data_IF_363227472582
#
_entry.id   IF_363227472582
#
_cell.length_a   1.000
_cell.length_b   1.000
_cell.length_c   1.000
_cell.angle_alpha   90.00
_cell.angle_beta   90.00
_cell.angle_gamma   90.00
#
_symmetry.space_group_name_H-M   'P 1'
#
loop_
_entity.id
_entity.type
_entity.pdbx_description
1 polymer ?
#
# COMPACT_ATOMS: atom_id res chain seq x y z
N UNK A 1 -1.54 -0.49 -9.18
CA UNK A 1 -0.36 -0.46 -9.66
C UNK A 1 -0.83 0.08 -11.34
N UNK A 2 -0.77 1.24 -11.58
CA UNK A 2 -1.13 2.14 -12.98
C UNK A 2 0.24 2.74 -13.59
N UNK A 3 1.49 2.45 -13.08
CA UNK A 3 2.22 2.65 -13.77
C UNK A 3 3.03 0.95 -13.88
N UNK A 4 2.38 0.24 -13.88
CA UNK A 4 3.18 -1.35 -14.41
C UNK A 4 4.55 -1.44 -13.75
N UNK A 5 5.13 -1.01 -12.50
CA UNK A 5 6.36 -1.46 -11.85
C UNK A 5 6.04 -2.52 -11.12
N UNK A 6 7.59 -3.54 -10.93
CA UNK A 6 7.10 -4.12 -9.89
C UNK A 6 6.89 -4.20 -8.01
N UNK A 7 6.36 -4.81 -7.91
CA UNK A 7 6.41 -4.67 -6.47
C UNK A 7 7.91 -4.91 -6.11
N UNK A 8 7.46 -3.50 -5.01
CA UNK A 8 9.06 -2.60 -4.07
C UNK A 8 8.78 -2.19 -2.85
N UNK A 9 9.73 -1.79 -2.23
CA UNK A 9 9.68 -0.96 -1.48
C UNK A 9 9.16 0.22 -1.55
N UNK A 10 8.63 1.41 -1.29
CA UNK A 10 8.22 2.51 -1.45
C UNK A 10 9.83 3.64 -1.46
N UNK A 11 9.86 4.29 -2.73
CA UNK A 11 11.19 4.81 -3.35
C UNK A 11 11.71 4.20 -3.46
N UNK A 12 11.80 2.54 -4.00
CA UNK A 12 12.84 2.12 -4.38
C UNK A 12 13.43 2.63 -5.81
N UNK A 13 14.67 2.16 -6.25
CA UNK A 13 15.04 2.58 -7.85
C UNK A 13 14.58 1.75 -8.94
N UNK A 14 14.53 0.44 -8.34
CA UNK A 14 14.47 -0.65 -8.87
C UNK A 14 12.46 -0.49 -9.62
N UNK A 15 12.13 -0.04 -9.13
CA UNK A 15 10.64 0.03 -9.21
C UNK A 15 9.57 0.08 -7.23
N UNK A 16 8.60 0.51 -7.56
CA UNK A 16 7.76 0.03 -6.91
C UNK A 16 6.56 0.22 -6.93
N UNK A 17 4.58 -0.42 -6.62
CA UNK A 17 3.84 -0.15 -7.08
C UNK A 17 3.36 1.16 -6.16
N UNK A 18 2.53 2.22 -6.89
CA UNK A 18 1.61 3.37 -5.89
C UNK A 18 1.56 2.86 -4.64
N UNK A 19 0.80 1.26 -4.52
CA UNK A 19 0.29 0.94 -3.59
C UNK A 19 1.06 0.73 -1.81
N UNK A 20 2.17 0.39 -2.57
CA UNK A 20 3.40 -0.34 -1.54
C UNK A 20 3.72 0.35 -0.63
N UNK A 21 3.03 1.05 0.36
CA UNK A 21 3.15 1.99 1.38
C UNK A 21 4.08 1.09 2.42
N UNK A 22 4.21 0.44 2.49
CA UNK A 22 5.02 -0.64 3.69
C UNK A 22 4.42 -0.85 4.98
N UNK A 23 5.49 -1.85 5.97
CA UNK A 23 4.97 -2.61 6.96
C UNK A 23 4.97 -1.69 8.30
N UNK A 24 3.94 -2.04 9.60
CA UNK A 24 3.69 -1.58 10.48
C UNK A 24 4.07 -2.12 11.47
N UNK A 25 4.19 -1.90 12.36
CA UNK A 25 4.36 -2.59 13.98
C UNK A 25 3.43 -2.25 15.17
N UNK A 26 2.43 -3.55 14.87
CA UNK A 26 1.32 -3.76 16.19
C UNK A 26 2.08 -3.51 17.77
N UNK A 27 1.60 -2.62 19.00
CA UNK A 27 1.70 -2.87 19.75
C UNK A 27 1.71 -4.58 20.83
N UNK A 28 1.91 -4.70 22.11
CA UNK A 28 1.19 -5.66 22.73
C UNK A 28 -0.24 -6.23 22.76
N UNK A 29 -1.07 -4.71 22.65
CA UNK A 29 -2.39 -4.50 22.53
C UNK A 29 -3.45 -4.93 21.16
N UNK A 30 -2.34 -5.22 20.39
CA UNK A 30 -2.86 -5.36 19.34
C UNK A 30 -3.09 -3.55 17.95
N UNK A 31 -2.74 -2.40 18.56
CA UNK A 31 -3.04 -1.26 18.00
C UNK A 31 -2.04 -0.82 17.44
N UNK A 32 -1.73 -0.42 16.17
CA UNK A 32 -0.65 0.44 15.55
C UNK A 32 -1.19 1.75 14.81
N UNK A 33 -0.27 2.56 14.73
CA UNK A 33 -0.51 3.63 13.99
C UNK A 33 1.04 3.57 12.88
N UNK A 34 0.29 3.86 11.64
CA UNK A 34 1.15 4.18 10.68
C UNK A 34 0.45 5.69 10.16
N UNK A 35 1.72 6.83 10.24
CA UNK A 35 1.95 7.94 9.80
C UNK A 35 2.61 8.27 8.08
N UNK A 36 1.92 8.14 7.21
CA UNK A 36 2.51 8.25 5.56
C UNK A 36 2.05 9.66 4.97
N UNK A 37 2.79 10.16 3.98
CA UNK A 37 2.72 10.91 3.31
C UNK A 37 3.03 11.08 2.01
N UNK A 38 2.57 11.42 0.54
CA UNK A 38 2.81 11.54 -0.95
C UNK A 38 2.15 12.27 -1.91
N UNK A 39 2.71 12.59 -2.60
CA UNK A 39 2.38 13.41 -3.55
C UNK A 39 1.67 12.30 -5.11
N UNK A 40 1.94 11.30 -4.58
CA UNK A 40 1.64 10.37 -5.86
C UNK A 40 0.21 9.64 -5.64
N UNK A 41 -0.66 10.32 -4.72
CA UNK A 41 -1.80 10.16 -4.39
C UNK A 41 -3.06 11.32 -4.85
N UNK A 42 -3.67 11.08 -4.97
CA UNK A 42 -4.90 12.02 -4.90
C UNK A 42 -6.57 11.57 -4.75
N UNK A 43 -7.18 12.69 -4.15
CA UNK A 43 -8.83 12.59 -3.96
C UNK A 43 -9.18 13.18 -4.93
N UNK A 44 -10.22 12.65 -5.42
CA UNK A 44 -11.22 13.29 -7.02
C UNK A 44 -10.32 14.02 -7.75
N UNK A 45 -9.12 13.85 -8.03
CA UNK A 45 -8.47 14.77 -8.92
C UNK A 45 -8.55 13.63 -10.62
N UNK A 46 -8.46 14.86 -11.56
CA UNK A 46 -8.56 14.17 -12.77
C UNK A 46 -7.85 13.20 -13.47
N UNK A 47 -6.49 13.02 -12.62
CA UNK A 47 -5.24 11.62 -12.87
C UNK A 47 -5.98 10.53 -12.34
N UNK A 48 -6.21 9.74 -13.01
CA UNK A 48 -6.84 8.64 -12.51
C UNK A 48 -5.47 7.95 -11.87
N UNK A 49 -4.24 7.67 -12.81
CA UNK A 49 -3.09 7.24 -12.23
C UNK A 49 -2.78 7.32 -10.61
N UNK A 50 -3.38 8.66 -10.03
CA UNK A 50 -3.24 9.09 -8.68
C UNK A 50 -4.74 9.18 -7.65
N UNK A 51 -5.47 8.90 -8.50
CA UNK A 51 -6.93 8.98 -8.17
C UNK A 51 -7.01 7.51 -6.85
N UNK A 52 -6.95 7.44 -5.82
CA UNK A 52 -7.30 6.56 -5.05
C UNK A 52 -8.55 6.57 -4.60
N UNK A 53 -9.75 7.03 -4.81
CA UNK A 53 -11.25 6.80 -4.68
C UNK A 53 -11.44 5.53 -5.27
N UNK A 54 -12.59 5.15 -4.56
CA UNK A 54 -12.56 3.56 -5.08
C UNK A 54 -11.92 2.62 -4.65
N UNK A 55 -10.43 2.90 -4.60
CA UNK A 55 -9.46 1.86 -3.75
C UNK A 55 -9.44 1.78 -2.75
N UNK A 56 -8.87 0.46 -1.94
CA UNK A 56 -8.78 0.03 -0.48
C UNK A 56 -7.23 0.11 0.21
N UNK A 57 -7.78 0.32 1.37
CA UNK A 57 -6.56 0.02 2.31
C UNK A 57 -6.40 -1.45 2.68
N UNK A 58 -5.31 -2.08 3.08
CA UNK A 58 -5.60 -3.65 3.16
C UNK A 58 -4.60 -4.00 4.19
N UNK A 59 -4.68 -4.70 5.37
CA UNK A 59 -3.95 -5.32 5.85
C UNK A 59 -3.19 -6.50 6.09
N UNK A 60 -2.33 -7.31 5.81
CA UNK A 60 -1.99 -8.23 5.85
C UNK A 60 -2.12 -9.36 6.92
N UNK A 61 -1.70 -10.48 6.80
CA UNK A 61 -1.56 -10.95 7.73
C UNK A 61 -0.18 -11.18 8.05
N UNK A 62 0.89 -11.17 7.24
CA UNK A 62 2.58 -11.53 7.47
C UNK A 62 3.07 -9.75 7.24
N UNK A 63 4.18 -9.95 7.18
CA UNK A 63 5.58 -9.37 6.81
C UNK A 63 5.54 -8.78 5.38
N UNK A 64 5.42 -7.50 4.22
CA UNK A 64 6.07 -7.42 3.24
C UNK A 64 7.53 -7.81 3.23
N UNK A 65 8.12 -8.03 2.50
CA UNK A 65 9.70 -8.57 2.25
C UNK A 65 9.93 -8.01 1.38
N UNK A 66 9.54 -6.90 0.15
CA UNK A 66 9.60 -5.96 -0.34
C UNK A 66 10.65 -6.41 -1.82
N UNK A 67 10.71 -7.65 -2.31
CA UNK A 67 11.67 -8.22 -3.48
C UNK A 67 9.83 -9.24 -3.75
N UNK A 68 9.10 -9.99 -3.04
CA UNK A 68 8.71 -11.33 -4.11
C UNK A 68 7.26 -10.72 -4.25
N UNK A 69 7.59 -10.88 -5.49
CA UNK A 69 6.12 -10.64 -6.62
C UNK A 69 4.83 -11.35 -6.36
N UNK A 70 3.82 -10.84 -6.39
CA UNK A 70 3.46 -9.46 -6.64
C UNK A 70 3.22 -8.43 -5.91
N UNK A 71 3.33 -9.38 -4.38
CA UNK A 71 3.09 -8.15 -3.28
C UNK A 71 3.65 -8.74 -2.07
N UNK A 72 5.19 -8.93 -1.90
CA UNK A 72 6.15 -9.10 -1.07
C UNK A 72 6.20 -10.23 -0.02
N UNK A 73 4.75 -11.65 -0.31
CA UNK A 73 5.11 -12.76 0.73
C UNK A 73 3.91 -12.15 1.44
N UNK A 74 4.08 -11.03 1.74
CA UNK A 74 2.92 -10.85 3.12
C UNK A 74 1.70 -11.95 3.20
N UNK A 75 1.40 -12.81 2.69
CA UNK A 75 -0.16 -13.71 3.16
C UNK A 75 -0.81 -13.02 3.30
N UNK A 76 -1.99 -13.95 3.83
CA UNK A 76 -3.98 -13.56 3.38
C UNK A 76 -4.07 -11.81 4.07
N UNK A 77 -4.87 -11.61 3.15
CA UNK A 77 -5.65 -10.51 3.67
C UNK A 77 -6.61 -10.57 5.19
N UNK A 78 -6.11 -9.65 6.24
CA UNK A 78 -7.02 -10.31 7.14
C UNK A 78 -7.67 -8.70 7.50
N UNK A 79 -7.84 -7.65 6.84
CA UNK A 79 -8.91 -6.60 6.73
C UNK A 79 -8.62 -5.23 5.77
N UNK A 80 -9.67 -4.98 6.01
CA UNK A 80 -9.74 -3.70 4.54
C UNK A 80 -10.90 -2.61 4.86
N UNK A 81 -10.37 -1.40 4.56
CA UNK A 81 -10.89 -0.30 4.29
C UNK A 81 -11.19 0.08 3.17
N UNK A 82 -12.31 0.35 2.87
CA UNK A 82 -12.81 1.53 1.23
C UNK A 82 -12.40 3.05 1.11
N UNK A 83 -11.92 3.16 0.58
CA UNK A 83 -11.40 5.29 0.17
C UNK A 83 -13.06 5.16 -0.60
N UNK A 84 -14.17 5.74 0.15
CA UNK A 84 -15.22 5.60 -0.50
C UNK A 84 -15.30 6.57 -0.21
N UNK A 85 -16.84 7.69 -1.37
CA UNK A 85 -16.98 8.67 -1.38
C UNK A 85 -18.76 8.90 -0.29
#
# INVERSE_FOLDING_TARGET
NPTAEPHGKWGNDTGYHRGDIGNFVADADGNATLEFTTDLWCLSCEDETKNIVGKAVIVHQGVDDFTSQPSGAAGARISCTGIIK
#
